data_IF_479470594681
#
_entry.id   IF_479470594681
#
_cell.length_a   1.000
_cell.length_b   1.000
_cell.length_c   1.000
_cell.angle_alpha   90.00
_cell.angle_beta   90.00
_cell.angle_gamma   90.00
#
_symmetry.space_group_name_H-M   'P 1'
#
loop_
_entity.id
_entity.type
_entity.pdbx_description
1 polymer ?
#
# COMPACT_ATOMS: atom_id res chain seq x y z
N UNK A 1 23.57 -27.39 17.06
CA UNK A 1 22.78 -27.51 16.01
C UNK A 1 22.71 -26.03 15.54
N UNK A 2 23.68 -26.17 14.50
CA UNK A 2 23.54 -24.75 13.53
C UNK A 2 23.35 -23.88 12.79
N UNK A 3 22.37 -22.59 13.43
CA UNK A 3 21.47 -21.92 12.08
C UNK A 3 22.32 -21.75 11.22
N UNK A 4 22.40 -22.63 10.13
CA UNK A 4 23.31 -21.80 8.69
C UNK A 4 22.25 -21.14 8.02
N UNK A 5 22.38 -19.73 8.66
CA UNK A 5 22.13 -18.57 7.90
C UNK A 5 22.13 -19.01 6.36
N UNK A 6 21.36 -18.74 5.16
CA UNK A 6 21.17 -18.87 4.03
C UNK A 6 22.31 -17.74 3.27
N UNK A 7 23.17 -18.15 2.90
CA UNK A 7 24.45 -17.76 2.25
C UNK A 7 23.75 -16.54 0.94
N UNK A 8 23.89 -15.35 1.73
CA UNK A 8 23.51 -13.92 0.74
C UNK A 8 23.26 -14.36 -0.52
N UNK A 9 24.44 -14.75 -1.10
CA UNK A 9 24.27 -14.96 -2.58
C UNK A 9 22.92 -15.87 -3.14
N UNK A 10 22.57 -16.94 -2.35
CA UNK A 10 21.30 -18.33 -2.83
C UNK A 10 20.00 -17.12 -2.50
N UNK A 11 20.09 -16.28 -1.84
CA UNK A 11 18.90 -15.03 -1.43
C UNK A 11 18.84 -14.41 -2.91
N UNK A 12 19.81 -13.65 -3.52
CA UNK A 12 20.26 -13.33 -4.18
C UNK A 12 19.71 -14.11 -6.15
N UNK A 13 20.18 -14.78 -5.85
CA UNK A 13 19.91 -16.26 -7.38
C UNK A 13 18.36 -16.25 -6.86
N UNK A 14 18.05 -16.80 -5.92
CA UNK A 14 16.23 -16.89 -5.95
C UNK A 14 15.43 -15.75 -6.15
N UNK A 15 15.87 -14.48 -5.59
CA UNK A 15 15.21 -13.47 -6.06
C UNK A 15 15.12 -13.21 -7.33
N UNK A 16 16.63 -12.85 -7.82
CA UNK A 16 16.40 -13.08 -9.85
C UNK A 16 15.69 -14.14 -10.33
N UNK A 17 15.88 -15.49 -10.14
CA UNK A 17 14.78 -16.39 -10.65
C UNK A 17 13.51 -16.18 -10.52
N UNK A 18 12.73 -15.86 -9.47
CA UNK A 18 12.00 -15.48 -8.54
C UNK A 18 11.10 -14.32 -10.03
N UNK A 19 11.92 -13.18 -10.20
CA UNK A 19 11.59 -12.21 -10.82
C UNK A 19 11.39 -12.36 -12.79
N UNK A 20 12.41 -13.23 -13.12
CA UNK A 20 12.93 -13.89 -14.37
C UNK A 20 11.69 -14.93 -14.82
N UNK A 21 10.84 -15.91 -13.98
CA UNK A 21 9.89 -16.43 -13.78
C UNK A 21 8.74 -15.60 -13.64
N UNK A 22 8.30 -14.96 -12.92
CA UNK A 22 7.36 -13.64 -13.46
C UNK A 22 7.53 -12.99 -14.18
N UNK A 23 8.20 -12.37 -15.03
CA UNK A 23 8.63 -12.20 -16.52
C UNK A 23 8.15 -12.95 -17.25
N UNK A 24 8.54 -14.07 -17.78
CA UNK A 24 8.26 -15.18 -18.36
C UNK A 24 6.26 -15.21 -18.45
N UNK A 25 6.30 -15.48 -17.20
CA UNK A 25 4.44 -15.55 -16.71
C UNK A 25 4.12 -14.60 -17.31
N UNK A 26 4.20 -13.51 -17.33
CA UNK A 26 3.75 -12.22 -17.52
C UNK A 26 4.12 -11.98 -19.04
N UNK A 27 4.83 -12.09 -19.93
CA UNK A 27 5.13 -12.36 -21.54
C UNK A 27 5.53 -10.91 -21.62
N UNK A 28 6.49 -9.99 -20.18
CA UNK A 28 7.17 -9.18 -20.28
C UNK A 28 8.45 -9.62 -20.78
N UNK A 29 9.17 -8.53 -21.51
CA UNK A 29 10.43 -8.43 -21.82
C UNK A 29 11.50 -7.64 -20.51
N UNK A 30 12.06 -8.38 -20.34
CA UNK A 30 12.58 -8.07 -19.07
C UNK A 30 14.26 -8.46 -18.98
N UNK A 31 15.20 -7.47 -19.27
CA UNK A 31 16.72 -7.91 -19.43
C UNK A 31 17.43 -7.99 -17.67
N UNK A 32 17.24 -9.41 -17.90
CA UNK A 32 17.81 -9.81 -16.46
C UNK A 32 18.66 -9.40 -15.98
N UNK A 33 19.90 -8.54 -16.64
CA UNK A 33 20.83 -8.17 -16.67
C UNK A 33 20.70 -6.36 -15.54
N UNK A 34 19.40 -6.58 -15.88
CA UNK A 34 19.08 -4.82 -15.26
C UNK A 34 19.14 -4.98 -13.69
N UNK A 35 18.59 -6.90 -13.16
CA UNK A 35 18.34 -6.86 -11.94
C UNK A 35 19.82 -7.37 -11.23
N UNK A 36 20.76 -7.83 -12.19
CA UNK A 36 21.79 -8.74 -11.43
C UNK A 36 22.84 -7.51 -10.51
N UNK A 37 22.40 -5.95 -10.63
CA UNK A 37 22.77 -5.05 -10.36
C UNK A 37 24.47 -4.69 -10.43
N UNK A 38 25.42 -3.97 -10.38
CA UNK A 38 26.61 -3.37 -10.99
C UNK A 38 27.74 -3.97 -9.93
N UNK A 39 27.56 -4.30 -9.04
CA UNK A 39 28.40 -4.67 -7.56
C UNK A 39 28.45 -5.67 -7.22
N UNK A 40 28.22 -7.14 -7.97
CA UNK A 40 27.83 -8.02 -6.95
C UNK A 40 28.03 -9.43 -8.13
N UNK A 41 27.57 -10.84 -7.29
CA UNK A 41 28.25 -12.10 -8.46
C UNK A 41 26.88 -11.81 -9.36
N UNK A 42 27.45 -12.58 -10.53
CA UNK A 42 26.48 -12.13 -11.95
C UNK A 42 26.19 -13.94 -12.18
N UNK A 43 24.93 -13.89 -12.10
CA UNK A 43 24.75 -15.74 -12.48
C UNK A 43 24.79 -15.45 -13.48
N UNK A 44 25.06 -16.47 -14.68
CA UNK A 44 24.80 -16.86 -15.94
C UNK A 44 23.48 -17.80 -16.13
N UNK A 45 22.51 -17.45 -17.37
CA UNK A 45 21.62 -17.86 -17.77
C UNK A 45 20.60 -18.97 -17.49
N UNK A 46 22.11 -20.11 -17.41
CA UNK A 46 21.78 -21.27 -17.06
C UNK A 46 21.65 -21.81 -15.62
N UNK A 47 22.96 -20.78 -14.72
CA UNK A 47 22.02 -21.09 -13.45
C UNK A 47 21.23 -20.34 -12.70
N UNK A 48 20.30 -19.84 -13.67
CA UNK A 48 19.19 -19.04 -13.25
C UNK A 48 18.02 -20.20 -13.49
N UNK A 49 18.40 -20.42 -15.24
CA UNK A 49 17.37 -21.56 -15.23
C UNK A 49 17.31 -22.63 -14.41
N UNK A 50 18.21 -23.54 -13.67
CA UNK A 50 18.32 -24.50 -12.72
C UNK A 50 17.50 -23.97 -11.64
N UNK A 51 17.91 -22.33 -11.19
CA UNK A 51 16.99 -22.45 -10.07
C UNK A 51 15.50 -22.01 -10.03
N UNK A 52 15.28 -21.69 -11.27
CA UNK A 52 13.75 -21.59 -11.81
C UNK A 52 13.20 -22.88 -11.41
N UNK A 53 13.52 -23.81 -12.09
CA UNK A 53 13.19 -24.91 -12.60
C UNK A 53 13.00 -25.79 -10.66
N UNK A 54 14.22 -25.51 -9.61
CA UNK A 54 13.30 -25.86 -8.45
C UNK A 54 12.51 -24.77 -8.02
N UNK A 55 12.54 -23.76 -8.33
CA UNK A 55 11.43 -23.26 -7.95
C UNK A 55 9.86 -23.58 -8.41
N UNK A 56 9.98 -23.91 -9.57
CA UNK A 56 8.46 -24.54 -10.44
C UNK A 56 8.44 -25.68 -9.74
N UNK A 57 9.46 -26.62 -9.18
CA UNK A 57 9.26 -27.82 -8.61
C UNK A 57 8.54 -27.74 -7.31
N UNK A 58 9.72 -26.60 -6.47
CA UNK A 58 8.57 -26.25 -5.24
C UNK A 58 7.29 -25.65 -5.09
N UNK A 59 7.08 -25.13 -6.59
CA UNK A 59 5.48 -24.32 -6.56
C UNK A 59 4.40 -25.29 -6.97
N UNK A 60 4.80 -26.66 -7.18
CA UNK A 60 4.42 -27.81 -8.13
C UNK A 60 3.68 -27.23 -9.49
N UNK A 61 4.20 -26.18 -9.88
CA UNK A 61 4.02 -25.29 -11.29
C UNK A 61 2.28 -24.72 -11.36
N UNK A 62 2.61 -24.27 -9.58
CA UNK A 62 1.27 -23.20 -9.19
C UNK A 62 1.45 -21.80 -9.31
N UNK A 63 2.12 -21.37 -10.52
CA UNK A 63 2.55 -20.04 -11.01
C UNK A 63 1.88 -18.69 -10.91
N UNK A 64 -0.06 -19.32 -11.47
CA UNK A 64 -0.84 -18.29 -11.29
C UNK A 64 -1.78 -17.94 -9.98
N UNK A 65 -0.80 -17.14 -9.04
CA UNK A 65 -1.03 -16.26 -7.91
C UNK A 65 -1.79 -15.78 -7.99
N UNK A 66 -3.33 -15.53 -7.15
CA UNK A 66 -3.72 -14.50 -6.78
C UNK A 66 -2.76 -13.22 -6.23
N UNK A 67 -3.09 -11.98 -6.49
CA UNK A 67 -2.43 -10.72 -6.39
C UNK A 67 -3.60 -9.77 -5.53
N UNK A 68 -3.46 -9.15 -4.66
CA UNK A 68 -4.57 -8.60 -3.93
C UNK A 68 -4.80 -7.31 -4.67
N UNK A 69 -3.91 -7.02 -6.04
CA UNK A 69 -4.00 -5.80 -7.07
C UNK A 69 -5.29 -6.61 -7.71
N UNK A 70 -5.40 -8.00 -7.86
CA UNK A 70 -6.79 -8.46 -8.94
C UNK A 70 -7.92 -8.19 -8.01
N UNK A 71 -7.92 -7.88 -6.66
CA UNK A 71 -9.12 -7.34 -6.40
C UNK A 71 -9.67 -5.92 -5.99
N UNK A 72 -8.56 -4.92 -6.83
CA UNK A 72 -8.46 -3.90 -6.39
C UNK A 72 -9.89 -3.57 -7.13
N UNK A 73 -10.23 -3.37 -8.12
CA UNK A 73 -11.25 -2.87 -9.27
C UNK A 73 -12.60 -3.52 -8.66
N UNK A 74 -12.81 -4.85 -8.38
CA UNK A 74 -13.94 -5.06 -7.57
C UNK A 74 -14.61 -4.52 -6.74
N UNK A 75 -13.46 -4.08 -5.53
CA UNK A 75 -13.82 -3.59 -4.18
C UNK A 75 -14.16 -2.36 -4.55
N UNK A 76 -13.28 -1.02 -5.72
CA UNK A 76 -13.68 -0.04 -5.87
C UNK A 76 -15.21 0.05 -6.57
N UNK A 77 -15.90 -0.98 -7.28
CA UNK A 77 -17.08 -1.17 -7.88
C UNK A 77 -17.99 -0.87 -6.71
N UNK A 78 -17.82 -1.32 -5.29
CA UNK A 78 -18.97 -1.14 -4.38
C UNK A 78 -18.89 0.49 -3.87
N UNK A 79 -18.16 1.76 -4.08
CA UNK A 79 -17.76 2.48 -4.05
C UNK A 79 -18.58 3.61 -4.47
N UNK A 80 -18.96 3.06 -5.64
CA UNK A 80 -20.16 3.72 -6.53
C UNK A 80 -19.53 5.57 -6.51
N UNK A 81 -18.18 5.46 -7.01
CA UNK A 81 -17.63 6.66 -7.61
C UNK A 81 -17.73 7.36 -8.85
N UNK A 82 -18.42 8.14 -9.18
CA UNK A 82 -18.53 8.58 -10.39
C UNK A 82 -17.53 9.23 -11.08
N UNK A 83 -16.51 10.20 -10.81
CA UNK A 83 -15.10 10.69 -11.22
C UNK A 83 -14.36 9.18 -11.27
N UNK A 84 -14.04 8.86 -12.41
CA UNK A 84 -12.72 8.63 -13.19
C UNK A 84 -11.64 8.53 -12.93
N UNK A 85 -11.04 10.13 -12.46
CA UNK A 85 -9.56 10.59 -12.01
C UNK A 85 -9.83 10.32 -10.57
N UNK A 86 -10.92 10.20 -9.87
CA UNK A 86 -10.80 9.86 -8.35
C UNK A 86 -10.95 8.61 -8.17
N UNK A 87 -11.39 8.09 -9.05
CA UNK A 87 -11.20 6.56 -8.48
C UNK A 87 -9.33 6.46 -9.42
N UNK A 88 -9.41 6.55 -10.10
CA UNK A 88 -7.34 6.13 -10.56
C UNK A 88 -6.70 6.62 -9.35
N UNK A 89 -6.98 8.10 -8.86
CA UNK A 89 -6.20 8.30 -8.12
C UNK A 89 -6.08 7.55 -6.46
N UNK A 90 -7.30 6.69 -6.27
CA UNK A 90 -8.11 5.82 -5.51
C UNK A 90 -6.78 4.71 -5.56
N UNK A 91 -6.96 4.30 -6.88
CA UNK A 91 -6.57 2.57 -7.12
C UNK A 91 -4.77 3.11 -6.89
N UNK A 92 -4.17 4.19 -7.47
CA UNK A 92 -2.70 4.30 -7.54
C UNK A 92 -2.32 4.70 -6.24
N UNK A 93 -3.35 4.83 -5.39
CA UNK A 93 -2.67 4.69 -3.66
C UNK A 93 -3.22 3.47 -3.20
N UNK A 94 -4.03 3.01 -3.40
CA UNK A 94 -4.13 1.53 -2.95
C UNK A 94 -3.36 0.82 -3.56
N UNK A 95 -2.57 0.81 -4.48
CA UNK A 95 -1.45 -0.23 -5.22
C UNK A 95 -0.11 0.40 -4.38
N UNK A 96 0.18 1.56 -4.30
CA UNK A 96 1.32 1.77 -3.23
C UNK A 96 0.86 1.67 -2.02
N UNK A 97 0.30 1.24 -0.82
CA UNK A 97 0.37 0.77 0.30
C UNK A 97 0.38 -0.84 0.18
N UNK A 98 -0.39 -1.54 -1.11
CA UNK A 98 0.00 -3.05 -1.54
C UNK A 98 1.82 -3.08 -1.41
N UNK A 99 1.93 -2.16 -2.27
CA UNK A 99 3.35 -2.60 -2.22
C UNK A 99 4.44 -2.50 -0.83
N UNK A 100 3.56 -1.23 -0.19
CA UNK A 100 4.41 -0.95 1.08
C UNK A 100 4.53 -2.08 2.11
N UNK A 101 3.18 -2.55 2.24
CA UNK A 101 2.94 -4.25 2.89
C UNK A 101 3.60 -5.17 2.68
N UNK A 102 4.07 -5.38 1.06
CA UNK A 102 5.06 -6.45 0.61
C UNK A 102 6.24 -6.70 1.10
N UNK A 103 6.55 -4.88 1.68
CA UNK A 103 8.31 -5.34 2.81
C UNK A 103 8.29 -6.28 4.21
N UNK A 104 6.97 -5.79 4.75
CA UNK A 104 6.50 -6.72 5.93
C UNK A 104 5.86 -8.31 5.64
N UNK A 105 6.69 -8.98 6.46
CA UNK A 105 6.19 -10.23 6.47
C UNK A 105 5.11 -10.49 7.09
N UNK A 106 4.90 -10.01 7.78
CA UNK A 106 3.42 -10.13 8.72
C UNK A 106 1.96 -9.74 7.96
N UNK A 107 2.09 -9.16 6.97
CA UNK A 107 1.10 -8.88 6.05
C UNK A 107 0.67 -10.33 5.10
N UNK A 108 1.85 -11.45 5.30
CA UNK A 108 1.44 -12.32 4.68
C UNK A 108 0.10 -13.63 5.64
N UNK A 109 -0.10 -13.16 6.29
CA UNK A 109 -1.21 -14.00 7.23
C UNK A 109 -2.40 -13.20 6.82
N UNK A 110 -2.31 -12.52 6.38
CA UNK A 110 -3.97 -12.41 5.64
C UNK A 110 -4.16 -12.88 3.85
N UNK A 111 -5.18 -13.50 3.48
CA UNK A 111 -5.66 -13.34 2.32
C UNK A 111 -5.30 -12.45 1.75
N UNK A 112 -5.27 -12.42 -0.02
CA UNK A 112 -4.57 -11.61 -0.40
C UNK A 112 -6.27 -10.43 -1.12
N UNK A 113 -7.19 -10.65 -1.03
CA UNK A 113 -8.35 -10.12 -0.31
C UNK A 113 -8.67 -9.11 0.07
N UNK A 114 -8.31 -9.70 1.49
CA UNK A 114 -8.16 -8.62 2.98
C UNK A 114 -6.79 -7.49 2.68
N UNK A 115 -5.81 -7.70 2.18
CA UNK A 115 -5.00 -7.19 2.08
C UNK A 115 -5.08 -5.82 0.78
N UNK A 116 -6.25 -6.60 -0.08
CA UNK A 116 -6.54 -5.42 -1.09
C UNK A 116 -7.64 -4.35 -0.64
N UNK A 117 -8.40 -4.84 0.22
CA UNK A 117 -9.56 -4.36 0.92
C UNK A 117 -9.13 -3.25 1.53
N UNK A 118 -8.13 -3.62 2.64
CA UNK A 118 -8.11 -2.77 3.89
C UNK A 118 -6.84 -1.65 2.77
N UNK A 119 -6.27 -1.83 2.42
CA UNK A 119 -5.53 -0.81 1.17
C UNK A 119 -6.32 0.15 0.65
N UNK A 120 -6.97 -0.33 0.19
CA UNK A 120 -8.19 0.49 -0.59
C UNK A 120 -9.10 1.39 0.48
N UNK A 121 -9.74 1.07 1.80
CA UNK A 121 -10.06 1.52 3.03
C UNK A 121 -8.79 2.80 3.48
N UNK A 122 -7.71 2.24 3.97
CA UNK A 122 -6.72 3.06 4.34
C UNK A 122 -6.51 4.60 3.03
N UNK A 123 -6.04 4.16 2.02
CA UNK A 123 -6.08 5.19 1.03
C UNK A 123 -7.63 6.27 0.80
N UNK A 124 -8.59 5.33 0.92
CA UNK A 124 -9.94 6.43 0.66
C UNK A 124 -10.48 6.82 2.36
N UNK A 125 -9.50 6.31 3.58
CA UNK A 125 -9.37 7.33 4.61
C UNK A 125 -8.81 8.69 4.37
N UNK A 126 -7.21 8.15 4.10
CA UNK A 126 -6.58 9.71 2.81
C UNK A 126 -7.36 10.52 2.06
N UNK A 127 -8.24 10.29 1.53
CA UNK A 127 -8.26 11.12 0.25
C UNK A 127 -10.10 11.02 -0.06
N UNK A 128 -10.56 10.71 0.68
CA UNK A 128 -12.18 10.64 0.78
C UNK A 128 -12.57 10.66 1.89
N UNK A 129 -12.09 11.38 3.06
CA UNK A 129 -12.52 11.39 4.74
C UNK A 129 -13.90 11.66 5.21
N UNK A 130 -14.87 12.46 4.34
CA UNK A 130 -16.32 12.40 4.39
C UNK A 130 -16.72 11.32 3.67
N UNK A 131 -16.39 10.90 2.78
CA UNK A 131 -17.08 9.53 2.17
C UNK A 131 -17.03 8.30 3.09
N UNK A 132 -15.34 8.19 3.87
CA UNK A 132 -14.77 7.05 4.59
C UNK A 132 -16.10 6.02 5.82
N UNK A 133 -16.54 6.86 6.16
CA UNK A 133 -17.34 6.23 6.92
C UNK A 133 -18.88 4.79 5.83
N UNK A 134 -19.19 5.42 4.48
CA UNK A 134 -20.06 4.77 3.64
C UNK A 134 -18.67 3.58 2.62
N UNK A 135 -17.87 3.98 2.69
CA UNK A 135 -16.65 2.80 2.48
C UNK A 135 -16.38 1.67 3.26
N UNK A 136 -16.02 2.46 4.40
CA UNK A 136 -16.40 1.38 5.66
C UNK A 136 -17.06 0.30 5.33
N UNK A 137 -18.04 0.67 5.65
CA UNK A 137 -19.38 0.59 5.43
C UNK A 137 -19.83 -0.85 4.49
N UNK A 138 -19.43 -0.20 3.11
CA UNK A 138 -19.43 -1.05 1.85
C UNK A 138 -18.70 -2.14 2.15
N UNK A 139 -17.23 -2.03 2.39
CA UNK A 139 -16.33 -3.43 2.66
C UNK A 139 -17.06 -4.42 3.61
N UNK A 140 -17.61 -4.08 5.00
CA UNK A 140 -17.78 -4.33 5.88
C UNK A 140 -19.08 -5.28 5.43
N UNK A 141 -19.97 -4.70 4.84
CA UNK A 141 -21.13 -5.30 4.66
C UNK A 141 -20.86 -6.32 3.21
N UNK A 142 -19.17 -6.83 2.90
CA UNK A 142 -19.20 -7.49 1.71
C UNK A 142 -19.24 -9.12 2.04
N UNK A 143 -19.52 -10.13 1.82
CA UNK A 143 -20.00 -11.40 2.09
C UNK A 143 -18.41 -11.91 2.13
N UNK A 144 -18.07 -11.72 1.64
CA UNK A 144 -16.34 -12.48 1.13
C UNK A 144 -15.43 -12.10 2.01
N UNK A 145 -15.59 -10.99 2.95
CA UNK A 145 -14.47 -10.59 3.63
C UNK A 145 -14.96 -10.53 5.12
N UNK A 146 -13.83 -11.46 5.67
CA UNK A 146 -14.18 -11.23 7.16
C UNK A 146 -14.09 -10.04 7.65
N UNK A 147 -14.77 -9.72 8.73
CA UNK A 147 -14.26 -8.48 9.32
C UNK A 147 -13.90 -7.85 9.86
N UNK A 148 -13.57 -8.72 10.95
CA UNK A 148 -12.58 -8.68 12.03
C UNK A 148 -11.09 -8.94 11.01
N UNK A 149 -10.39 -9.77 10.39
CA UNK A 149 -8.99 -9.23 9.38
C UNK A 149 -9.14 -8.01 8.62
N UNK A 150 -10.68 -8.00 8.05
CA UNK A 150 -10.22 -6.85 7.19
C UNK A 150 -10.26 -5.29 8.60
N UNK A 151 -10.39 -5.22 9.45
CA UNK A 151 -9.87 -4.10 10.34
C UNK A 151 -8.82 -4.27 11.04
N UNK A 152 -8.20 -5.37 11.36
CA UNK A 152 -6.95 -5.99 12.17
C UNK A 152 -5.95 -5.58 10.74
N UNK A 153 -5.97 -6.07 10.04
CA UNK A 153 -5.20 -5.79 8.44
C UNK A 153 -5.00 -4.25 8.25
N UNK A 154 -6.80 -3.58 8.55
CA UNK A 154 -6.67 -1.80 7.86
C UNK A 154 -5.60 -1.10 9.25
N UNK A 155 -5.49 -1.59 10.46
CA UNK A 155 -4.58 -0.62 11.35
C UNK A 155 -3.06 -0.89 11.26
N UNK A 156 -2.85 -2.28 11.44
CA UNK A 156 -1.81 -2.50 10.35
C UNK A 156 -1.24 -2.36 9.56
N UNK A 157 -1.87 -1.68 8.24
CA UNK A 157 -1.70 -0.88 7.28
C UNK A 157 -1.37 0.53 7.31
N UNK A 158 -2.37 1.16 8.15
CA UNK A 158 -2.17 2.31 8.85
C UNK A 158 -0.92 2.62 9.75
N UNK A 159 -0.53 2.02 10.28
CA UNK A 159 0.89 1.77 10.99
C UNK A 159 2.25 1.67 9.98
N UNK A 160 2.15 0.95 8.77
CA UNK A 160 2.76 1.01 7.77
C UNK A 160 2.77 2.44 6.84
N UNK A 161 1.78 3.20 6.52
CA UNK A 161 1.47 4.33 6.23
C UNK A 161 2.24 5.62 7.37
N UNK A 162 1.88 5.42 8.47
CA UNK A 162 2.41 6.62 9.52
C UNK A 162 4.27 6.51 9.14
N UNK A 163 4.79 5.29 9.22
CA UNK A 163 6.46 5.29 8.72
C UNK A 163 6.68 5.79 7.64
N UNK A 164 6.25 6.52 6.36
CA UNK A 164 6.06 6.93 5.80
C UNK A 164 6.08 8.61 5.85
N UNK A 165 5.28 9.43 6.55
CA UNK A 165 5.16 10.50 6.78
C UNK A 165 6.57 10.94 7.50
N UNK A 166 6.62 9.69 8.90
CA UNK A 166 8.00 10.24 9.39
C UNK A 166 9.36 9.46 8.80
N UNK A 167 9.56 8.93 7.63
CA UNK A 167 10.88 9.16 6.82
C UNK A 167 11.03 10.11 5.74
N UNK A 168 9.67 10.56 5.51
CA UNK A 168 9.73 11.69 4.69
C UNK A 168 10.35 12.42 5.33
N UNK A 169 9.62 13.22 6.66
CA UNK A 169 9.73 14.46 7.49
C UNK A 169 11.20 14.45 7.93
N UNK A 170 11.88 13.75 8.41
CA UNK A 170 13.19 13.08 8.93
C UNK A 170 13.94 13.34 7.76
N UNK A 171 13.94 12.88 6.24
CA UNK A 171 14.85 13.20 5.13
C UNK A 171 14.80 14.69 4.53
N UNK A 172 13.12 15.34 5.17
CA UNK A 172 13.09 16.61 4.46
C UNK A 172 13.95 17.74 5.78
N UNK A 173 13.98 17.25 6.59
CA UNK A 173 14.29 18.01 7.83
C UNK A 173 16.01 18.06 7.72
N UNK A 174 16.69 16.65 7.66
CA UNK A 174 17.89 16.60 7.17
C UNK A 174 18.58 17.19 6.13
N UNK A 175 17.94 18.61 5.46
CA UNK A 175 18.40 18.96 3.99
C UNK A 175 18.59 20.37 4.48
N UNK A 176 18.35 20.73 5.48
CA UNK A 176 18.23 22.56 5.69
C UNK A 176 19.69 22.63 6.02
N UNK A 177 20.29 23.86 5.11
CA UNK A 177 21.77 23.91 4.70
C UNK A 177 21.90 24.61 6.24
N UNK A 178 23.18 25.22 5.76
CA UNK A 178 24.29 25.50 6.87
C UNK A 178 23.37 26.92 7.17
N UNK A 179 23.58 26.87 8.76
CA UNK A 179 23.31 28.33 9.67
C UNK A 179 24.28 29.20 8.99
N UNK A 180 23.37 30.51 8.18
CA UNK A 180 23.71 31.74 8.32
C UNK A 180 24.16 32.47 9.44
N UNK A 181 25.14 33.05 9.84
CA UNK A 181 25.55 33.49 11.22
C UNK A 181 25.48 35.12 10.61
N UNK A 182 24.22 35.90 10.40
CA UNK A 182 23.98 36.97 10.68
C UNK A 182 22.45 37.09 10.87
N UNK A 183 21.92 37.05 12.24
CA UNK A 183 21.12 38.21 12.54
C UNK A 183 21.16 38.05 14.21
N UNK A 184 21.83 38.29 14.98
CA UNK A 184 21.58 38.88 16.31
C UNK A 184 21.67 40.06 16.07
N UNK A 185 20.50 40.69 16.71
CA UNK A 185 20.04 42.32 17.21
C UNK A 185 19.12 42.51 17.40
N UNK A 186 18.24 42.02 18.49
CA UNK A 186 17.86 43.46 19.59
C UNK A 186 16.51 42.79 20.32
N UNK A 187 16.90 41.76 21.92
CA UNK A 187 16.34 41.92 22.66
C UNK A 187 15.71 43.25 23.10
N UNK A 188 14.31 43.26 23.36
CA UNK A 188 14.00 44.73 24.05
C UNK A 188 12.52 43.72 24.59
N UNK A 189 12.26 43.98 26.12
CA UNK A 189 11.48 43.19 27.27
C UNK A 189 10.35 44.37 26.96
N UNK A 190 8.86 44.16 26.76
CA UNK A 190 8.00 44.37 27.81
C UNK A 190 6.73 43.54 27.62
N UNK A 191 6.02 43.84 28.94
CA UNK A 191 4.97 43.42 30.09
C UNK A 191 3.34 43.81 28.91
N UNK A 192 2.67 42.31 29.02
CA UNK A 192 1.21 42.77 28.92
C UNK A 192 0.26 41.29 28.39
N UNK A 193 -0.19 40.74 29.41
CA UNK A 193 -2.00 40.00 29.16
C UNK A 193 -2.42 40.03 27.77
N UNK A 194 -2.54 38.97 27.72
CA UNK A 194 -4.23 38.08 26.83
C UNK A 194 -4.48 36.95 26.16
N UNK A 195 -4.57 35.86 26.73
CA UNK A 195 -5.29 34.76 26.13
C UNK A 195 -5.50 34.10 24.68
N UNK A 196 -5.44 32.91 25.15
CA UNK A 196 -5.70 31.30 23.94
C UNK A 196 -4.15 31.01 23.51
N UNK A 197 -4.48 29.88 23.84
CA UNK A 197 -3.55 28.56 22.77
C UNK A 197 -4.32 27.84 21.40
N UNK A 198 -3.84 28.41 20.40
CA UNK A 198 -4.54 27.90 19.30
C UNK A 198 -3.50 26.61 18.76
N UNK A 199 -3.45 25.63 18.81
CA UNK A 199 -3.41 24.32 17.77
C UNK A 199 -3.04 24.89 16.20
N UNK A 200 -2.53 24.70 16.13
CA UNK A 200 -1.78 24.94 14.43
C UNK A 200 -2.20 23.69 13.90
N UNK A 201 -2.71 23.99 12.94
CA UNK A 201 -3.82 23.30 12.32
C UNK A 201 -2.98 23.58 10.63
N UNK A 202 -2.44 23.10 10.03
CA UNK A 202 -1.67 23.03 8.86
C UNK A 202 -2.80 23.33 7.81
N UNK A 203 -3.79 24.41 7.35
CA UNK A 203 -4.60 24.21 6.46
C UNK A 203 -4.04 24.24 5.17
N UNK A 204 -4.41 23.13 4.05
CA UNK A 204 -4.16 23.33 2.80
C UNK A 204 -5.06 23.22 1.97
N UNK A 205 -5.16 24.71 1.38
CA UNK A 205 -6.31 25.22 0.14
C UNK A 205 -6.69 24.18 -0.67
N UNK A 206 -7.73 23.96 -0.79
CA UNK A 206 -8.05 22.35 -1.81
C UNK A 206 -9.36 23.57 -2.31
N UNK A 207 -9.54 23.97 -3.36
CA UNK A 207 -10.31 24.79 -3.84
C UNK A 207 -11.74 23.87 -4.36
N UNK A 208 -12.29 23.97 -3.53
CA UNK A 208 -14.05 23.27 -3.58
C UNK A 208 -14.50 22.75 -5.07
N UNK A 209 -14.85 21.28 -5.75
CA UNK A 209 -15.73 21.20 -6.30
C UNK A 209 -16.82 20.46 -5.40
N UNK A 210 -18.10 20.84 -5.46
CA UNK A 210 -19.21 20.77 -4.26
C UNK A 210 -19.42 19.30 -5.33
N UNK A 211 -19.31 18.03 -5.07
CA UNK A 211 -20.41 16.47 -5.42
C UNK A 211 -20.97 16.17 -4.15
N UNK A 212 -22.21 16.45 -3.88
CA UNK A 212 -23.19 15.83 -2.63
C UNK A 212 -23.51 14.69 -3.87
N UNK A 213 -23.59 13.24 -3.39
CA UNK A 213 -24.61 12.33 -3.19
C UNK A 213 -24.07 11.75 -2.10
N UNK A 214 -25.35 12.26 -0.51
CA UNK A 214 -25.13 11.22 0.54
C UNK A 214 -25.67 9.95 -0.05
N UNK A 215 -24.36 8.56 0.79
CA UNK A 215 -25.11 7.54 0.83
C UNK A 215 -26.37 6.93 0.76
N UNK A 216 -27.07 6.29 0.14
CA UNK A 216 -28.54 6.05 0.43
C UNK A 216 -28.09 4.59 0.55
N UNK A 217 -27.88 3.74 1.50
CA UNK A 217 -28.62 3.14 2.32
C UNK A 217 -29.91 2.18 1.55
N UNK A 218 -30.15 1.22 0.62
CA UNK A 218 -31.42 0.91 0.48
C UNK A 218 -31.13 -0.48 0.69
N UNK A 219 -31.55 -0.69 1.83
CA UNK A 219 -31.73 -2.79 2.25
C UNK A 219 -32.64 -3.37 1.22
N UNK A 220 -32.14 -3.92 0.81
CA UNK A 220 -32.83 -4.90 -0.66
C UNK A 220 -32.99 -6.73 0.23
N UNK A 221 -34.15 -6.76 0.42
CA UNK A 221 -34.83 -7.46 1.01
C UNK A 221 -34.69 -8.98 0.23
N UNK A 222 -34.25 -9.81 1.28
CA UNK A 222 -33.73 -11.16 0.65
C UNK A 222 -35.44 -11.89 -0.27
N UNK A 223 -35.21 -12.47 -1.33
CA UNK A 223 -36.23 -12.86 -2.23
C UNK A 223 -35.93 -14.54 -2.31
N UNK A 224 -36.04 -15.72 -1.90
CA UNK A 224 -36.38 -17.36 -2.18
C UNK A 224 -36.88 -17.32 -3.53
N UNK A 225 -35.89 -17.85 -4.58
CA UNK A 225 -36.80 -18.55 -5.76
C UNK A 225 -36.11 -19.82 -5.80
N UNK A 226 -37.20 -20.69 -5.38
CA UNK A 226 -37.35 -22.27 -5.55
C UNK A 226 -36.65 -23.24 -6.57
N UNK A 227 -36.16 -24.36 -6.38
CA UNK A 227 -36.33 -25.56 -7.95
C UNK A 227 -36.81 -24.99 -8.64
N UNK A 228 -36.56 -25.80 -9.60
CA UNK A 228 -36.69 -27.21 -10.41
C UNK A 228 -35.54 -27.61 -11.04
#
# INVERSE_FOLDING_TARGET
MDETQPKQWVIKLLAISCVSLAAKMKKTDISISDFQGDAGIIFDTRTIGRMETLILGALKWRMRSVTPFSFISHFISLFKLQDPPLTQALKARAVHIIFKAQKDINFLVYNPSIVSASALLSASHELFPLQFPCFRNALSNCSYLNKDNLLHCYDALQAVVLEEYESVSEAVSSTVTPVNVLDQIFSSSESGKSNTVTTLRLERDIKRRKISHYCHNQTVHVSQIRQF
#
